data_IF_924227526693
#
_entry.id   IF_924227526693
#
_cell.length_a   1.000
_cell.length_b   1.000
_cell.length_c   1.000
_cell.angle_alpha   90.00
_cell.angle_beta   90.00
_cell.angle_gamma   90.00
#
_symmetry.space_group_name_H-M   'P 1'
#
loop_
_entity.id
_entity.type
_entity.pdbx_description
1 polymer ?
#
# COMPACT_ATOMS: atom_id res chain seq x y z
N UNK A 1 15.44 -19.55 4.02
CA UNK A 1 16.18 -20.56 5.28
C UNK A 1 14.80 -21.50 4.52
N UNK A 2 13.54 -21.32 4.33
CA UNK A 2 12.21 -22.72 4.16
C UNK A 2 12.60 -22.21 2.33
N UNK A 3 13.25 -21.98 1.62
CA UNK A 3 13.13 -22.08 -0.17
C UNK A 3 14.71 -23.20 0.27
N UNK A 4 15.80 -23.35 1.06
CA UNK A 4 16.66 -24.05 1.36
C UNK A 4 16.05 -25.48 1.95
N UNK A 5 15.44 -25.24 2.64
CA UNK A 5 14.51 -26.88 3.20
C UNK A 5 13.45 -27.22 2.20
N UNK A 6 13.22 -26.56 1.04
CA UNK A 6 12.15 -27.06 -0.27
C UNK A 6 13.27 -27.31 -1.14
N UNK A 7 14.42 -26.92 -1.41
CA UNK A 7 15.20 -27.03 -2.59
C UNK A 7 16.11 -28.70 -1.93
N UNK A 8 16.41 -28.72 -0.88
CA UNK A 8 16.56 -30.48 0.11
C UNK A 8 15.49 -31.13 -0.29
N UNK A 9 14.72 -30.83 0.25
CA UNK A 9 13.27 -31.88 -0.68
C UNK A 9 13.07 -32.12 -1.82
N UNK A 10 13.46 -30.90 -2.47
CA UNK A 10 12.87 -31.41 -4.41
C UNK A 10 14.38 -32.27 -4.35
N UNK A 11 16.09 -31.95 -4.11
CA UNK A 11 16.59 -33.07 -4.41
C UNK A 11 16.89 -34.11 -3.88
N UNK A 12 15.93 -34.55 -3.15
CA UNK A 12 15.52 -35.93 -2.22
C UNK A 12 14.40 -36.95 -3.15
N UNK A 13 15.32 -37.93 -3.88
CA UNK A 13 14.75 -38.65 -4.68
C UNK A 13 14.60 -38.41 -5.96
N UNK A 14 13.45 -39.15 -6.32
CA UNK A 14 12.71 -38.68 -7.99
C UNK A 14 11.64 -37.79 -7.92
N UNK A 15 11.93 -36.41 -8.13
CA UNK A 15 10.39 -35.93 -8.28
C UNK A 15 10.06 -35.87 -9.47
N UNK A 16 8.13 -36.55 -8.87
CA UNK A 16 7.36 -37.10 -9.61
C UNK A 16 6.70 -35.47 -10.44
N UNK A 17 5.45 -35.92 -11.32
CA UNK A 17 4.94 -34.83 -11.51
C UNK A 17 3.54 -34.95 -10.54
N UNK A 18 3.09 -33.90 -9.73
CA UNK A 18 1.83 -33.55 -8.93
C UNK A 18 2.21 -32.23 -7.67
N UNK A 19 2.85 -31.33 -8.38
CA UNK A 19 3.18 -30.49 -7.53
C UNK A 19 3.38 -30.84 -6.29
N UNK A 20 3.55 -29.47 -5.21
CA UNK A 20 4.81 -29.10 -4.11
C UNK A 20 3.89 -30.16 -2.97
N UNK A 21 2.49 -30.63 -3.01
CA UNK A 21 1.71 -31.33 -1.76
C UNK A 21 2.33 -32.15 -2.34
N UNK A 22 2.45 -33.46 -3.19
CA UNK A 22 2.74 -34.41 -3.86
C UNK A 22 4.49 -34.48 -3.22
N UNK A 23 4.93 -33.74 -3.91
CA UNK A 23 6.54 -33.68 -3.29
C UNK A 23 7.13 -33.93 -2.24
N UNK A 24 6.25 -33.26 -1.20
CA UNK A 24 5.93 -32.96 0.55
C UNK A 24 6.01 -34.68 1.07
N UNK A 25 4.37 -34.91 0.46
CA UNK A 25 3.84 -36.32 1.00
C UNK A 25 4.76 -37.20 0.70
N UNK A 26 5.23 -37.65 -0.15
CA UNK A 26 6.41 -38.51 -0.28
C UNK A 26 7.34 -38.46 0.40
N UNK A 27 8.28 -37.61 0.82
CA UNK A 27 9.53 -37.43 1.23
C UNK A 27 9.56 -37.27 2.69
N UNK A 28 8.30 -37.17 3.30
CA UNK A 28 8.08 -36.12 4.84
C UNK A 28 7.22 -37.31 5.50
N UNK A 29 6.24 -38.28 4.40
CA UNK A 29 5.28 -38.66 4.99
C UNK A 29 4.12 -38.64 4.55
N UNK A 30 2.60 -39.46 4.62
CA UNK A 30 1.28 -38.77 4.61
C UNK A 30 0.58 -37.44 5.59
N UNK A 31 1.26 -38.20 7.33
CA UNK A 31 0.61 -37.27 7.95
C UNK A 31 1.02 -36.04 7.73
N UNK A 32 2.76 -35.60 7.61
CA UNK A 32 3.20 -34.49 7.16
C UNK A 32 2.11 -33.32 6.29
N UNK A 33 2.39 -34.76 5.00
CA UNK A 33 2.01 -34.20 3.92
C UNK A 33 0.84 -33.63 4.00
N UNK A 34 -0.41 -34.25 4.46
CA UNK A 34 -1.81 -33.45 4.58
C UNK A 34 -1.98 -32.70 5.58
N UNK A 35 -0.92 -32.62 6.76
CA UNK A 35 -0.96 -31.38 8.01
C UNK A 35 -0.76 -29.83 6.86
N UNK A 36 0.11 -29.59 6.00
CA UNK A 36 1.20 -29.01 5.21
C UNK A 36 0.35 -28.80 4.28
N UNK A 37 -0.19 -29.46 3.50
CA UNK A 37 -1.26 -29.58 2.48
C UNK A 37 -2.48 -28.75 3.11
N UNK A 38 -3.33 -29.15 3.99
CA UNK A 38 -4.47 -28.46 4.98
C UNK A 38 -4.23 -27.17 5.22
N UNK A 39 -3.18 -26.34 5.64
CA UNK A 39 -2.82 -25.05 5.95
C UNK A 39 -2.64 -23.94 4.86
N UNK A 40 -1.73 -24.97 3.60
CA UNK A 40 -1.44 -24.42 2.20
C UNK A 40 -3.00 -24.09 1.50
N UNK A 41 -3.65 -25.15 1.68
CA UNK A 41 -4.71 -24.68 0.65
C UNK A 41 -5.47 -23.69 1.83
N UNK A 42 -5.72 -23.35 2.95
CA UNK A 42 -6.51 -22.68 3.52
C UNK A 42 -5.65 -20.53 3.01
N UNK A 43 -4.13 -21.10 3.51
CA UNK A 43 -3.66 -19.77 3.32
C UNK A 43 -3.66 -19.35 2.05
N UNK A 44 -3.45 -20.19 0.66
CA UNK A 44 -4.13 -19.53 -0.57
C UNK A 44 -5.49 -19.08 -0.71
N UNK A 45 -6.41 -19.56 -0.22
CA UNK A 45 -7.62 -19.30 -0.17
C UNK A 45 -8.31 -17.96 0.82
N UNK A 46 -7.36 -17.80 1.93
CA UNK A 46 -7.39 -16.35 2.36
C UNK A 46 -6.50 -15.27 1.62
N UNK A 47 -5.18 -15.89 1.12
CA UNK A 47 -4.63 -15.10 -0.10
C UNK A 47 -5.60 -14.60 -1.41
N UNK A 48 -6.46 -15.57 -1.97
CA UNK A 48 -7.34 -15.21 -3.09
C UNK A 48 -8.30 -14.02 -2.05
N UNK A 49 -8.93 -14.11 -1.42
CA UNK A 49 -9.62 -12.89 -0.78
C UNK A 49 -8.53 -11.09 -0.69
N UNK A 50 -8.03 -11.61 -0.18
CA UNK A 50 -6.96 -10.46 -0.12
C UNK A 50 -7.11 -9.42 -1.58
N UNK A 51 -6.14 -10.25 -2.67
CA UNK A 51 -5.96 -10.30 -3.79
C UNK A 51 -6.82 -9.40 -4.44
N UNK A 52 -8.51 -10.25 -3.98
CA UNK A 52 -9.86 -9.43 -4.68
C UNK A 52 -9.91 -8.35 -4.40
N UNK A 53 -10.01 -7.84 -2.71
CA UNK A 53 -10.36 -7.50 -1.91
C UNK A 53 -9.50 -5.39 -2.49
N UNK A 54 -8.27 -6.28 -2.49
CA UNK A 54 -7.01 -5.11 -3.46
C UNK A 54 -7.68 -4.82 -5.07
N UNK A 55 -8.19 -5.63 -5.38
CA UNK A 55 -8.43 -5.30 -7.07
C UNK A 55 -9.40 -4.26 -6.58
N UNK A 56 -10.90 -4.49 -5.70
CA UNK A 56 -11.57 -4.21 -5.46
C UNK A 56 -11.25 -2.09 -5.34
N UNK A 57 -10.49 -2.34 -3.77
CA UNK A 57 -9.70 -0.96 -3.57
C UNK A 57 -9.43 -0.44 -4.40
N UNK A 58 -8.09 -0.67 -5.56
CA UNK A 58 -8.02 -0.03 -6.71
C UNK A 58 -8.92 0.52 -7.88
N UNK A 59 -10.12 0.13 -8.05
CA UNK A 59 -10.90 -0.13 -8.92
C UNK A 59 -11.62 0.97 -8.68
N UNK A 60 -12.07 1.21 -7.40
CA UNK A 60 -13.31 2.20 -6.99
C UNK A 60 -12.42 3.47 -6.34
N UNK A 61 -11.30 3.40 -6.05
CA UNK A 61 -10.51 4.49 -5.12
C UNK A 61 -10.10 5.17 -6.39
N UNK A 62 -9.44 4.37 -7.59
CA UNK A 62 -8.54 5.29 -8.52
C UNK A 62 -8.88 4.73 -10.15
N UNK A 63 -10.15 4.01 -10.58
CA UNK A 63 -10.24 4.19 -11.69
C UNK A 63 -11.34 4.49 -11.97
N UNK A 64 -13.00 4.03 -11.06
CA UNK A 64 -13.77 3.95 -11.61
C UNK A 64 -14.91 4.99 -10.24
N UNK A 65 -14.26 6.20 -9.83
CA UNK A 65 -15.11 6.41 -8.10
C UNK A 65 -16.34 6.87 -8.19
N UNK A 66 -17.00 6.99 -10.00
CA UNK A 66 -18.13 7.00 -9.89
C UNK A 66 -19.22 5.60 -9.25
N UNK A 67 -18.63 4.85 -9.04
CA UNK A 67 -19.02 3.53 -9.05
C UNK A 67 -18.76 2.86 -7.21
N UNK A 68 -19.19 4.54 -6.41
CA UNK A 68 -19.43 4.55 -5.06
C UNK A 68 -21.19 4.47 -5.49
N UNK A 69 -21.41 3.34 -4.84
CA UNK A 69 -23.07 3.45 -4.80
C UNK A 69 -23.43 3.85 -3.60
N UNK A 70 -22.49 3.32 -2.03
CA UNK A 70 -23.12 3.67 -0.84
C UNK A 70 -22.00 4.77 -0.18
N UNK A 71 -22.79 5.30 1.13
CA UNK A 71 -21.98 6.61 1.38
C UNK A 71 -20.60 5.71 2.54
N UNK A 72 -20.86 4.28 2.72
CA UNK A 72 -20.50 3.53 3.65
C UNK A 72 -19.57 3.08 2.71
N UNK A 73 -17.95 2.91 2.39
CA UNK A 73 -17.20 2.56 2.07
C UNK A 73 -16.86 0.81 1.54
N UNK A 74 -17.09 0.15 3.57
CA UNK A 74 -17.59 -1.17 3.79
C UNK A 74 -18.33 -1.84 2.62
N UNK A 75 -19.28 -1.47 2.87
CA UNK A 75 -20.73 -1.72 1.83
C UNK A 75 -20.43 -1.86 0.40
N UNK A 76 -19.88 -0.90 0.04
CA UNK A 76 -19.24 -0.78 -1.38
C UNK A 76 -18.53 -2.16 -1.82
N UNK A 77 -17.29 -1.96 -0.76
CA UNK A 77 -16.35 -3.21 -0.56
C UNK A 77 -16.82 -4.79 -1.03
N UNK A 78 -17.81 -4.81 -0.14
CA UNK A 78 -18.52 -6.15 0.09
C UNK A 78 -19.58 -7.10 -1.47
N UNK A 79 -19.92 -5.58 -1.95
CA UNK A 79 -20.45 -5.87 -2.83
C UNK A 79 -19.93 -6.01 -3.98
N UNK A 80 -18.81 -5.13 -4.08
CA UNK A 80 -18.04 -5.38 -5.68
C UNK A 80 -16.83 -6.70 -5.30
N UNK A 81 -16.51 -6.83 -3.96
CA UNK A 81 -15.88 -8.28 -4.19
C UNK A 81 -16.51 -9.42 -4.10
N UNK A 82 -17.76 -9.54 -3.62
CA UNK A 82 -18.63 -10.41 -4.08
C UNK A 82 -18.57 -10.39 -5.70
N UNK A 83 -19.14 -10.02 -6.29
CA UNK A 83 -19.11 -9.86 -7.85
C UNK A 83 -18.33 -10.05 -8.76
N UNK A 84 -16.88 -9.58 -8.13
CA UNK A 84 -15.54 -9.94 -8.30
C UNK A 84 -15.25 -11.69 -8.27
N UNK A 85 -15.66 -12.02 -7.57
CA UNK A 85 -14.93 -13.45 -6.52
C UNK A 85 -15.97 -14.24 -8.21
N UNK A 86 -17.19 -13.93 -7.88
CA UNK A 86 -18.21 -15.15 -8.53
C UNK A 86 -17.81 -14.73 -10.13
N UNK A 87 -17.52 -13.60 -10.74
CA UNK A 87 -17.00 -12.95 -12.38
C UNK A 87 -15.53 -14.44 -12.30
N UNK A 88 -14.70 -14.44 -11.15
CA UNK A 88 -13.15 -14.66 -11.26
C UNK A 88 -13.95 -16.45 -11.36
N UNK A 89 -14.60 -17.28 -10.12
CA UNK A 89 -15.49 -18.18 -10.40
C UNK A 89 -15.25 -18.63 -11.51
N UNK A 90 -16.06 -17.80 -12.48
CA UNK A 90 -16.80 -18.51 -13.87
C UNK A 90 -15.70 -18.84 -14.61
N UNK A 91 -14.38 -17.63 -14.40
CA UNK A 91 -13.51 -18.03 -15.36
C UNK A 91 -12.97 -19.08 -15.51
N UNK A 92 -12.81 -19.37 -13.81
CA UNK A 92 -11.94 -20.43 -13.19
C UNK A 92 -12.58 -22.00 -13.64
N UNK A 93 -13.81 -22.20 -13.90
CA UNK A 93 -14.56 -23.08 -14.33
C UNK A 93 -14.45 -23.14 -15.85
N UNK A 94 -14.85 -21.98 -16.83
CA UNK A 94 -14.28 -22.15 -18.20
C UNK A 94 -12.93 -22.29 -18.53
N UNK A 95 -12.56 -22.55 -17.84
CA UNK A 95 -11.04 -23.95 -17.90
C UNK A 95 -9.48 -22.80 -17.39
N UNK A 96 -8.34 -23.85 -16.62
CA UNK A 96 -7.62 -23.16 -16.75
C UNK A 96 -6.53 -23.08 -17.76
N UNK A 97 -6.40 -23.96 -18.97
CA UNK A 97 -5.97 -23.39 -19.59
C UNK A 97 -6.11 -22.13 -20.71
N UNK A 98 -7.43 -21.33 -20.21
CA UNK A 98 -7.34 -19.90 -21.18
C UNK A 98 -6.59 -19.27 -19.74
N UNK A 99 -6.50 -19.34 -18.71
CA UNK A 99 -5.86 -18.71 -17.50
C UNK A 99 -4.31 -18.43 -17.47
N UNK A 100 -3.66 -20.09 -18.44
CA UNK A 100 -2.55 -20.04 -18.27
C UNK A 100 -2.04 -19.39 -19.47
N UNK A 101 -2.36 -19.00 -21.06
CA UNK A 101 -2.73 -18.16 -21.68
C UNK A 101 -2.08 -16.76 -21.36
N UNK A 102 -2.75 -15.93 -20.49
CA UNK A 102 -2.98 -14.95 -19.74
C UNK A 102 -1.16 -14.52 -18.81
N UNK A 103 -0.86 -15.81 -18.12
CA UNK A 103 -0.01 -15.37 -17.07
C UNK A 103 0.96 -14.96 -17.79
N UNK A 104 1.89 -14.95 -18.71
CA UNK A 104 2.76 -14.48 -19.38
C UNK A 104 2.74 -12.56 -19.75
N UNK A 105 1.51 -12.47 -20.53
CA UNK A 105 1.70 -10.78 -20.47
C UNK A 105 1.52 -9.87 -18.65
N UNK A 106 0.77 -11.21 -18.08
CA UNK A 106 0.89 -10.67 -17.05
C UNK A 106 2.20 -10.29 -15.85
N UNK A 107 2.63 -11.32 -16.50
CA UNK A 107 4.33 -10.77 -15.54
C UNK A 107 4.84 -9.65 -16.45
N UNK A 108 4.90 -9.79 -17.68
CA UNK A 108 5.28 -8.25 -17.98
C UNK A 108 4.93 -7.19 -17.85
N UNK A 109 3.85 -6.89 -17.59
CA UNK A 109 3.04 -5.96 -16.74
C UNK A 109 3.97 -5.31 -15.52
N UNK A 110 3.77 -6.40 -14.74
CA UNK A 110 4.46 -5.98 -13.22
C UNK A 110 6.02 -5.78 -13.74
N UNK A 111 6.65 -6.42 -14.45
CA UNK A 111 7.98 -6.41 -14.91
C UNK A 111 8.09 -4.87 -15.34
N UNK A 112 6.99 -4.27 -16.39
CA UNK A 112 7.15 -3.04 -16.67
C UNK A 112 6.84 -1.64 -15.43
N UNK A 113 5.94 -2.02 -14.82
CA UNK A 113 5.40 -1.01 -13.61
C UNK A 113 6.86 -1.41 -12.39
N UNK A 114 7.63 -2.23 -12.55
CA UNK A 114 8.75 -2.09 -11.48
C UNK A 114 9.78 -1.34 -12.34
N UNK A 115 10.04 -1.20 -13.73
CA UNK A 115 11.10 -0.58 -14.50
C UNK A 115 11.00 0.91 -14.26
N UNK A 116 9.26 0.93 -14.47
CA UNK A 116 8.84 2.51 -14.56
C UNK A 116 9.53 2.91 -13.40
N UNK A 117 9.01 2.61 -12.13
CA UNK A 117 9.05 3.26 -10.58
C UNK A 117 10.59 3.27 -10.37
N UNK A 118 11.71 2.40 -10.84
CA UNK A 118 12.99 2.77 -10.82
C UNK A 118 13.31 4.04 -11.88
N UNK A 119 13.10 3.92 -13.56
CA UNK A 119 13.15 5.30 -14.10
C UNK A 119 12.57 6.55 -12.86
N UNK A 120 11.33 6.43 -12.36
CA UNK A 120 10.62 7.88 -11.43
C UNK A 120 11.80 8.06 -10.75
N UNK A 121 12.48 7.22 -10.39
CA UNK A 121 13.28 7.73 -9.11
C UNK A 121 14.64 8.13 -9.81
N UNK A 122 15.34 7.74 -11.19
CA UNK A 122 16.32 8.39 -11.58
C UNK A 122 15.75 9.85 -12.00
N UNK A 123 15.04 10.15 -12.56
CA UNK A 123 14.46 11.52 -13.21
C UNK A 123 14.21 12.24 -12.40
N UNK A 124 14.05 12.22 -10.95
CA UNK A 124 13.58 13.09 -9.97
C UNK A 124 15.20 13.34 -9.15
N UNK A 125 16.40 12.85 -9.77
CA UNK A 125 17.51 12.39 -8.80
C UNK A 125 17.71 14.12 -8.46
N UNK A 126 17.56 15.30 -9.62
CA UNK A 126 18.48 16.38 -9.72
C UNK A 126 16.98 17.31 -9.20
N UNK A 127 16.17 17.36 -9.08
CA UNK A 127 14.74 17.77 -8.75
C UNK A 127 14.46 18.73 -9.63
N UNK A 128 14.17 18.17 -11.03
CA UNK A 128 13.59 19.09 -12.22
C UNK A 128 12.47 19.86 -11.33
N UNK A 129 12.65 21.23 -11.82
CA UNK A 129 11.55 21.91 -11.27
C UNK A 129 10.23 22.32 -12.69
N UNK A 130 10.98 21.69 -13.83
CA UNK A 130 10.82 22.19 -15.22
C UNK A 130 9.25 21.27 -15.17
N UNK A 131 9.48 20.28 -14.92
CA UNK A 131 7.96 19.15 -14.92
C UNK A 131 6.97 19.74 -14.06
N UNK A 132 6.11 20.74 -14.32
CA UNK A 132 4.81 20.57 -13.62
C UNK A 132 3.41 19.57 -13.48
N UNK A 133 3.86 18.74 -14.12
CA UNK A 133 2.80 17.38 -13.92
C UNK A 133 3.46 16.17 -13.15
N UNK A 134 4.70 16.31 -12.71
CA UNK A 134 5.27 15.51 -12.22
C UNK A 134 5.59 15.81 -10.52
N UNK A 135 5.28 17.22 -10.05
CA UNK A 135 5.21 17.43 -8.60
C UNK A 135 3.99 18.19 -8.44
N UNK A 136 3.28 16.88 -7.42
CA UNK A 136 2.19 16.49 -6.24
C UNK A 136 2.79 17.65 -5.20
N UNK A 137 2.13 18.88 -5.08
CA UNK A 137 2.50 20.19 -3.98
C UNK A 137 0.64 19.60 -2.98
N UNK A 138 1.27 19.49 -1.54
CA UNK A 138 0.20 19.72 -0.59
C UNK A 138 0.19 20.97 0.39
N UNK A 139 -0.89 21.03 1.30
CA UNK A 139 -1.42 22.35 1.82
C UNK A 139 -0.77 21.91 3.64
N UNK A 140 0.15 22.81 4.49
CA UNK A 140 0.90 22.51 5.14
C UNK A 140 0.22 23.39 6.37
N UNK A 141 -0.87 23.22 7.32
CA UNK A 141 -0.53 24.58 8.23
C UNK A 141 0.40 24.33 9.77
N UNK A 142 1.56 24.45 9.59
CA UNK A 142 2.49 24.86 10.90
C UNK A 142 3.25 23.46 10.30
N UNK A 143 2.65 22.24 10.98
CA UNK A 143 3.73 20.88 10.98
C UNK A 143 2.45 19.66 10.36
N UNK A 144 0.87 20.53 10.53
CA UNK A 144 0.10 19.16 10.19
C UNK A 144 -0.34 19.49 8.45
N UNK A 145 -0.62 18.68 7.87
CA UNK A 145 -1.10 18.32 6.56
C UNK A 145 -2.64 18.62 6.66
N UNK A 146 -3.02 19.26 5.56
CA UNK A 146 -4.71 19.96 5.24
C UNK A 146 -5.62 18.71 4.29
N UNK A 147 -6.26 17.75 4.93
CA UNK A 147 -7.11 17.27 4.01
C UNK A 147 -7.98 17.80 2.94
N UNK A 148 -7.46 17.99 1.59
CA UNK A 148 -7.84 19.09 0.86
C UNK A 148 -8.49 17.88 -0.46
N UNK A 149 -8.80 16.51 0.15
CA UNK A 149 -9.74 15.44 -0.69
C UNK A 149 -11.03 15.52 -0.42
N UNK A 150 -11.18 15.11 0.84
CA UNK A 150 -11.91 15.59 1.62
C UNK A 150 -12.77 16.35 1.89
N UNK A 151 -12.48 17.77 1.22
CA UNK A 151 -13.05 19.29 1.37
C UNK A 151 -13.13 19.21 -0.43
N UNK A 152 -13.20 19.04 -0.97
CA UNK A 152 -13.11 19.38 -2.66
C UNK A 152 -14.21 17.93 -3.15
N UNK A 153 -14.12 16.59 -2.42
CA UNK A 153 -15.08 15.98 -2.40
C UNK A 153 -17.01 16.49 -2.34
N UNK A 154 -16.84 17.18 -1.00
CA UNK A 154 -17.80 18.22 -0.58
C UNK A 154 -18.00 19.36 -1.21
N UNK A 155 -17.29 20.27 -1.83
CA UNK A 155 -17.72 21.66 -2.44
C UNK A 155 -16.76 21.91 -4.01
N UNK A 156 -16.86 20.97 -4.26
CA UNK A 156 -16.09 20.84 -5.71
C UNK A 156 -15.28 21.66 -6.31
N UNK A 157 -14.26 22.03 -5.23
CA UNK A 157 -13.51 23.27 -5.47
C UNK A 157 -12.33 23.06 -4.75
N UNK A 158 -10.53 23.48 -5.37
CA UNK A 158 -9.96 22.72 -4.42
C UNK A 158 -9.17 24.51 -3.99
N UNK A 159 -8.81 25.05 -2.20
CA UNK A 159 -8.65 26.32 -2.53
C UNK A 159 -6.87 26.27 -2.03
N UNK A 160 -6.54 27.56 -2.52
CA UNK A 160 -4.99 28.02 -2.73
C UNK A 160 -4.60 27.84 -1.14
N UNK A 161 -3.36 27.37 -1.27
CA UNK A 161 -2.75 27.05 0.67
C UNK A 161 -2.46 28.42 1.19
N UNK A 162 -3.47 29.17 1.13
CA UNK A 162 -3.30 30.82 1.61
C UNK A 162 -3.91 30.75 3.16
N UNK A 163 -3.53 31.49 4.14
CA UNK A 163 -4.48 31.85 5.12
C UNK A 163 -5.68 31.95 5.02
N UNK A 164 -6.24 33.15 4.14
CA UNK A 164 -7.41 33.67 3.52
C UNK A 164 -8.44 32.22 3.26
N UNK A 165 -7.80 31.49 2.19
CA UNK A 165 -8.90 30.56 1.41
C UNK A 165 -8.73 29.74 2.10
N UNK A 166 -8.21 28.95 3.43
CA UNK A 166 -8.46 27.82 4.07
C UNK A 166 -9.16 28.59 5.35
N UNK A 167 -9.41 29.33 5.53
CA UNK A 167 -10.42 29.94 6.49
C UNK A 167 -12.10 29.25 6.44
N UNK A 168 -12.34 29.10 5.24
CA UNK A 168 -13.97 28.31 5.19
C UNK A 168 -13.49 26.51 5.98
N UNK A 169 -12.44 26.16 6.00
CA UNK A 169 -12.46 24.85 6.17
C UNK A 169 -12.47 24.59 7.63
N UNK A 170 -11.43 25.64 8.69
CA UNK A 170 -10.87 25.72 10.02
C UNK A 170 -11.76 26.80 10.60
N UNK A 171 -12.73 27.74 10.45
CA UNK A 171 -13.49 28.83 10.64
C UNK A 171 -15.16 28.68 10.72
N UNK A 172 -15.53 28.97 11.49
CA UNK A 172 -17.12 28.91 11.92
C UNK A 172 -17.30 30.12 12.30
N UNK A 173 -18.77 30.32 10.66
CA UNK A 173 -19.15 31.66 11.15
C UNK A 173 -20.16 31.49 12.34
N UNK A 174 -20.41 32.20 13.69
CA UNK A 174 -21.38 32.29 14.14
C UNK A 174 -22.46 33.60 14.08
N UNK A 175 -21.65 34.45 13.89
CA UNK A 175 -22.90 35.66 13.78
C UNK A 175 -22.41 36.40 12.45
N UNK A 176 -22.94 37.20 11.80
CA UNK A 176 -22.08 38.30 10.61
C UNK A 176 -20.85 38.98 10.81
N UNK A 177 -20.96 39.22 12.17
CA UNK A 177 -19.47 39.74 12.42
C UNK A 177 -18.42 39.02 12.88
N UNK A 178 -18.85 37.91 13.79
CA UNK A 178 -18.14 36.91 14.66
C UNK A 178 -17.79 35.62 13.98
N UNK A 179 -16.74 35.43 14.04
CA UNK A 179 -15.50 34.49 13.22
C UNK A 179 -15.26 33.78 14.11
N UNK A 180 -15.47 32.38 14.45
CA UNK A 180 -14.80 31.59 15.57
C UNK A 180 -13.66 30.07 14.59
N UNK A 181 -12.45 30.80 14.83
CA UNK A 181 -12.02 30.18 14.21
C UNK A 181 -11.09 29.06 15.10
N UNK A 182 -10.26 27.71 14.28
CA UNK A 182 -9.69 26.69 15.46
C UNK A 182 -8.61 27.34 15.91
N UNK A 183 -7.96 27.42 17.15
CA UNK A 183 -7.36 27.72 18.26
C UNK A 183 -5.54 27.72 17.65
N UNK A 184 -5.19 26.55 16.83
CA UNK A 184 -4.25 26.33 16.26
C UNK A 184 -3.78 26.82 14.69
N UNK A 185 -5.11 26.71 14.04
CA UNK A 185 -4.78 27.73 12.30
C UNK A 185 -4.97 28.82 13.11
N UNK A 186 -5.66 29.54 13.60
CA UNK A 186 -5.35 30.92 14.26
C UNK A 186 -4.22 31.66 14.74
N UNK A 187 -3.41 30.61 15.58
CA UNK A 187 -1.97 30.59 15.71
C UNK A 187 -1.10 30.65 14.39
N UNK A 188 -1.15 29.49 13.36
CA UNK A 188 -0.33 29.54 12.70
C UNK A 188 -0.44 30.55 11.15
N UNK A 189 -1.89 31.39 11.10
CA UNK A 189 -1.94 31.91 10.39
C UNK A 189 -1.36 33.33 10.97
N UNK A 190 -1.30 33.73 11.75
CA UNK A 190 -0.59 35.10 12.18
C UNK A 190 1.19 34.64 12.73
N UNK A 191 1.53 33.64 11.96
CA UNK A 191 2.88 33.41 11.96
C UNK A 191 3.79 33.40 10.56
N UNK A 192 4.35 34.59 10.49
CA UNK A 192 4.97 34.80 8.95
C UNK A 192 6.50 33.93 8.95
N UNK A 193 6.65 34.17 9.66
CA UNK A 193 8.34 33.18 9.43
C UNK A 193 8.17 31.92 10.12
N UNK A 194 8.13 30.51 9.77
CA UNK A 194 8.21 29.37 10.78
C UNK A 194 9.29 28.62 9.93
N UNK A 195 10.24 28.34 11.21
CA UNK A 195 11.46 28.24 10.99
C UNK A 195 12.37 28.39 9.70
N UNK A 196 12.51 30.12 9.56
CA UNK A 196 13.22 29.93 8.51
C UNK A 196 12.80 29.85 6.78
N UNK A 197 11.58 29.13 6.94
CA UNK A 197 11.49 28.16 5.60
C UNK A 197 9.63 29.05 5.13
N UNK A 198 9.63 30.30 5.11
CA UNK A 198 8.75 31.29 4.95
C UNK A 198 7.37 31.48 5.61
N UNK A 199 5.86 31.50 5.37
CA UNK A 199 4.76 31.64 6.13
C UNK A 199 4.75 29.96 6.37
N UNK A 200 3.57 30.13 7.76
CA UNK A 200 3.69 29.01 8.49
C UNK A 200 2.63 28.41 7.75
N UNK A 201 2.48 29.13 7.30
CA UNK A 201 0.69 28.10 6.03
C UNK A 201 1.22 27.93 4.68
N UNK A 202 1.92 26.88 4.57
CA UNK A 202 2.60 27.05 2.85
C UNK A 202 2.40 25.58 2.25
N UNK A 203 2.80 25.88 0.66
CA UNK A 203 2.40 24.58 -0.12
C UNK A 203 4.48 23.47 0.23
N UNK A 204 4.08 22.13 0.49
CA UNK A 204 5.28 21.38 0.56
C UNK A 204 5.27 20.86 -0.72
N UNK A 205 6.67 20.03 -1.63
CA UNK A 205 6.72 19.30 -2.28
C UNK A 205 6.42 18.09 -1.78
N UNK A 206 5.61 17.10 -2.08
CA UNK A 206 5.35 15.49 -1.23
C UNK A 206 6.49 14.83 -2.22
N UNK A 207 7.38 14.94 -3.44
CA UNK A 207 8.23 14.05 -3.33
C UNK A 207 9.45 15.37 -4.14
N UNK A 208 10.45 15.39 -3.31
CA UNK A 208 11.60 16.43 -3.39
C UNK A 208 12.56 16.11 -4.12
N UNK A 209 12.71 14.70 -4.05
CA UNK A 209 14.00 14.00 -5.49
C UNK A 209 15.13 13.31 -3.94
N UNK A 210 16.25 12.44 -4.21
CA UNK A 210 16.99 11.87 -3.71
C UNK A 210 17.90 12.58 -3.04
N UNK A 211 18.23 13.68 -3.90
CA UNK A 211 19.40 14.33 -3.52
C UNK A 211 18.65 15.93 -2.03
N UNK A 212 17.22 15.64 -1.53
CA UNK A 212 16.90 16.46 -0.74
C UNK A 212 17.42 16.62 0.41
N UNK A 213 17.88 15.17 0.89
CA UNK A 213 18.40 14.80 1.96
C UNK A 213 17.20 14.48 2.95
N UNK A 214 16.25 13.75 2.32
CA UNK A 214 14.77 13.55 2.85
C UNK A 214 14.76 12.20 3.35
N UNK A 215 15.97 11.79 3.09
CA UNK A 215 15.89 10.29 3.98
C UNK A 215 16.25 9.84 5.11
N UNK A 216 17.20 11.12 5.49
CA UNK A 216 17.54 11.13 7.05
C UNK A 216 16.74 11.76 7.69
N UNK A 217 15.48 12.63 7.21
CA UNK A 217 14.39 13.13 7.40
C UNK A 217 13.17 11.69 7.91
N UNK A 218 13.49 10.68 7.05
CA UNK A 218 12.33 9.47 7.41
C UNK A 218 12.78 8.42 7.91
N UNK A 219 14.19 8.16 8.56
CA UNK A 219 15.03 7.39 9.06
C UNK A 219 14.34 7.28 10.54
N UNK A 220 13.52 7.65 11.24
CA UNK A 220 13.25 7.32 13.06
C UNK A 220 11.93 6.48 12.13
N UNK A 221 10.89 5.86 12.69
CA UNK A 221 9.66 5.10 13.12
C UNK A 221 8.78 6.04 13.76
N UNK A 222 7.66 6.46 12.73
CA UNK A 222 6.57 7.18 12.99
C UNK A 222 5.54 6.30 13.68
N UNK A 223 5.14 5.76 14.62
CA UNK A 223 3.91 4.99 15.21
C UNK A 223 2.43 6.17 15.77
N UNK A 224 1.94 5.71 15.32
CA UNK A 224 0.52 6.28 15.29
C UNK A 224 -0.73 5.74 16.11
N UNK A 225 -0.86 6.09 16.92
CA UNK A 225 -2.24 5.48 17.77
C UNK A 225 -3.42 6.00 16.62
N UNK A 226 -4.26 5.55 16.97
CA UNK A 226 -6.17 5.49 16.60
C UNK A 226 -6.40 6.88 16.66
N UNK A 227 -6.89 7.73 15.64
CA UNK A 227 -7.40 9.03 15.71
C UNK A 227 -6.17 10.18 16.62
N UNK A 228 -4.91 9.22 16.25
CA UNK A 228 -3.58 10.66 16.14
C UNK A 228 -3.51 11.32 15.38
N UNK A 229 -3.52 12.60 15.29
CA UNK A 229 -2.89 13.32 14.34
C UNK A 229 -1.63 13.45 13.34
N UNK A 230 -1.70 13.40 12.42
CA UNK A 230 -0.68 13.25 11.60
C UNK A 230 0.24 14.27 11.27
N UNK A 231 1.26 14.13 12.10
CA UNK A 231 2.36 15.49 12.09
C UNK A 231 3.99 15.48 11.77
N UNK A 232 4.29 16.38 10.98
CA UNK A 232 5.69 16.25 10.77
C UNK A 232 6.71 15.95 11.60
N UNK A 233 6.41 16.44 13.07
CA UNK A 233 7.18 16.47 14.44
C UNK A 233 6.29 15.80 15.45
N UNK A 234 7.30 14.93 16.06
CA UNK A 234 6.52 14.41 17.04
C UNK A 234 6.65 15.44 18.20
N UNK A 235 5.09 16.06 18.34
CA UNK A 235 4.42 16.45 19.81
C UNK A 235 5.24 16.07 20.65
N UNK A 236 5.31 16.60 21.65
CA UNK A 236 5.16 16.66 23.52
C UNK A 236 3.40 16.04 23.15
N UNK A 237 3.15 14.76 23.72
CA UNK A 237 1.93 14.81 24.32
C UNK A 237 1.22 16.07 24.86
N UNK A 238 0.80 16.98 24.19
CA UNK A 238 -0.04 17.94 24.74
C UNK A 238 -1.71 17.39 25.06
N UNK A 239 -1.99 16.94 26.01
CA UNK A 239 -3.10 16.18 26.39
C UNK A 239 -4.15 16.61 26.23
N UNK A 240 -4.32 17.98 25.09
CA UNK A 240 -5.66 18.86 25.31
C UNK A 240 -6.41 18.82 23.82
N UNK A 241 -5.52 17.96 22.90
CA UNK A 241 -6.71 18.28 21.53
C UNK A 241 -7.49 17.38 21.23
N UNK A 242 -8.00 16.45 21.93
CA UNK A 242 -8.93 15.59 21.57
C UNK A 242 -10.57 15.98 21.53
N UNK A 243 -10.91 17.00 22.27
CA UNK A 243 -12.26 16.84 22.50
C UNK A 243 -12.76 18.43 21.69
N UNK A 244 -11.53 19.32 20.65
CA UNK A 244 -12.24 20.25 19.99
C UNK A 244 -11.49 20.75 18.71
N UNK A 245 -10.81 19.42 17.74
CA UNK A 245 -10.46 19.92 16.26
C UNK A 245 -11.28 19.51 15.47
N UNK A 246 -12.46 20.79 15.21
CA UNK A 246 -12.83 20.70 14.01
C UNK A 246 -12.08 21.36 12.83
N UNK A 247 -11.44 20.73 11.97
CA UNK A 247 -10.44 20.42 11.04
C UNK A 247 -10.42 19.79 9.95
N UNK A 248 -10.34 20.31 8.77
CA UNK A 248 -10.20 19.11 7.63
C UNK A 248 -8.58 18.87 7.79
N UNK A 249 -7.89 18.00 8.77
CA UNK A 249 -6.74 17.73 8.93
C UNK A 249 -6.68 15.81 8.71
N UNK A 250 -5.17 15.37 8.58
CA UNK A 250 -5.45 13.79 8.46
C UNK A 250 -5.21 13.16 9.65
N UNK A 251 -5.90 12.25 10.00
CA UNK A 251 -5.57 11.85 11.10
C UNK A 251 -5.55 9.82 10.81
N UNK A 252 -4.78 9.49 11.41
CA UNK A 252 -4.67 8.06 11.76
C UNK A 252 -6.21 7.18 12.23
N UNK A 253 -6.86 6.58 10.80
CA UNK A 253 -7.80 5.41 11.09
C UNK A 253 -7.14 4.19 11.68
N UNK A 254 -6.46 4.06 12.27
CA UNK A 254 -5.65 2.57 12.61
C UNK A 254 -4.46 2.83 13.35
N UNK A 255 -4.07 1.88 14.39
CA UNK A 255 -2.94 2.00 14.86
C UNK A 255 -2.06 1.25 14.36
N UNK A 256 -0.64 2.43 14.09
CA UNK A 256 0.26 1.27 13.44
C UNK A 256 1.33 0.87 14.65
N UNK A 257 1.28 -0.37 14.61
CA UNK A 257 2.88 -0.75 15.56
C UNK A 257 4.14 -1.76 14.91
N UNK A 258 4.93 -2.20 15.18
CA UNK A 258 6.44 -3.01 14.18
C UNK A 258 5.19 -4.40 13.90
N UNK A 259 4.94 -5.35 14.78
CA UNK A 259 4.06 -6.08 15.04
C UNK A 259 3.33 -6.40 13.91
N UNK A 260 1.75 -5.21 13.43
CA UNK A 260 0.85 -4.96 12.79
C UNK A 260 1.95 -4.90 11.38
N UNK A 261 2.86 -3.67 10.93
CA UNK A 261 3.05 -3.67 10.07
C UNK A 261 4.18 -5.04 9.77
N UNK A 262 4.72 -5.98 10.54
CA UNK A 262 5.15 -7.10 9.83
C UNK A 262 4.32 -8.10 9.39
N UNK A 263 3.00 -8.14 10.19
CA UNK A 263 1.61 -9.09 9.64
C UNK A 263 1.88 -8.84 8.42
N UNK A 264 1.28 -7.50 7.74
CA UNK A 264 1.10 -6.63 6.96
C UNK A 264 1.87 -6.91 5.83
N UNK A 265 3.12 -6.93 6.16
CA UNK A 265 3.86 -7.38 4.57
C UNK A 265 4.34 -8.32 4.74
N UNK A 266 3.87 -9.42 5.85
CA UNK A 266 4.51 -11.25 5.06
C UNK A 266 3.69 -11.60 4.25
N UNK A 267 2.41 -11.24 3.48
CA UNK A 267 2.26 -11.78 2.01
C UNK A 267 3.16 -11.49 1.10
N UNK A 268 3.48 -10.66 1.12
CA UNK A 268 4.20 -10.39 0.25
C UNK A 268 5.56 -11.09 0.17
N UNK A 269 6.13 -11.64 1.16
CA UNK A 269 7.31 -12.49 1.15
C UNK A 269 7.02 -14.23 0.96
N UNK A 270 5.72 -14.25 0.80
CA UNK A 270 4.87 -16.07 0.44
C UNK A 270 5.11 -16.11 -0.87
N UNK A 271 4.48 -17.39 -1.01
CA UNK A 271 4.42 -17.87 -2.69
C UNK A 271 5.60 -18.59 -3.53
N UNK A 272 6.45 -18.93 -2.39
CA UNK A 272 7.95 -19.68 -2.86
C UNK A 272 8.00 -21.10 -2.92
N UNK A 273 6.58 -21.55 -3.02
CA UNK A 273 6.12 -22.80 -3.45
C UNK A 273 5.40 -22.56 -5.00
N UNK A 274 5.37 -21.69 -5.31
CA UNK A 274 5.02 -21.53 -6.93
C UNK A 274 5.56 -22.20 -7.78
N UNK A 275 7.01 -22.19 -7.61
CA UNK A 275 7.71 -23.25 -8.74
C UNK A 275 7.57 -24.74 -8.50
N UNK A 276 7.56 -25.05 -7.43
CA UNK A 276 7.46 -26.29 -7.86
C UNK A 276 5.69 -27.18 -7.85
N UNK A 277 4.94 -26.12 -8.41
CA UNK A 277 3.28 -26.52 -8.86
C UNK A 277 4.10 -26.92 -10.00
N UNK A 278 4.53 -26.82 -11.15
CA UNK A 278 4.60 -27.09 -12.08
C UNK A 278 6.18 -28.29 -12.61
N UNK A 279 6.33 -28.73 -11.50
CA UNK A 279 7.18 -30.13 -11.44
C UNK A 279 7.21 -30.97 -12.10
N UNK A 280 6.26 -31.26 -13.07
CA UNK A 280 5.78 -32.49 -13.64
C UNK A 280 5.95 -31.98 -15.47
N UNK A 281 6.11 -30.83 -15.49
CA UNK A 281 6.31 -30.18 -16.90
C UNK A 281 7.76 -29.74 -16.88
N UNK A 282 8.79 -29.74 -15.87
CA UNK A 282 10.25 -29.88 -15.69
C UNK A 282 11.11 -30.43 -17.02
N UNK A 283 11.85 -30.40 -17.41
CA UNK A 283 12.70 -31.34 -18.11
C UNK A 283 13.97 -31.92 -16.93
N UNK A 284 14.12 -31.23 -15.84
CA UNK A 284 14.94 -31.62 -14.79
C UNK A 284 14.04 -31.03 -13.55
N UNK A 285 13.62 -31.38 -12.47
CA UNK A 285 12.88 -30.97 -11.54
C UNK A 285 13.88 -30.89 -10.33
N UNK A 286 14.36 -31.59 -10.11
CA UNK A 286 15.71 -31.31 -9.10
C UNK A 286 16.38 -30.65 -9.11
N UNK A 287 17.49 -30.18 -10.36
CA UNK A 287 17.94 -28.71 -10.88
C UNK A 287 17.08 -27.40 -10.75
N UNK A 288 16.07 -27.52 -11.73
CA UNK A 288 14.93 -26.45 -12.31
C UNK A 288 14.52 -25.89 -10.89
N UNK A 289 14.29 -26.70 -9.97
CA UNK A 289 13.06 -26.00 -8.66
C UNK A 289 14.13 -25.73 -7.72
N UNK A 290 15.15 -25.83 -7.18
CA UNK A 290 16.15 -24.93 -6.37
C UNK A 290 16.60 -23.64 -6.71
N UNK A 291 17.47 -23.94 -7.94
CA UNK A 291 17.55 -22.58 -8.96
C UNK A 291 17.08 -21.58 -9.49
N UNK A 292 15.80 -21.86 -9.20
CA UNK A 292 14.10 -20.99 -9.64
C UNK A 292 13.69 -20.27 -8.49
N UNK A 293 13.76 -21.63 -7.47
CA UNK A 293 13.11 -20.48 -6.13
C UNK A 293 13.93 -19.54 -5.57
N UNK A 294 15.62 -20.13 -5.70
CA UNK A 294 16.42 -19.47 -4.77
C UNK A 294 16.85 -17.83 -5.74
N UNK A 295 16.68 -18.06 -7.07
CA UNK A 295 17.10 -16.70 -7.95
C UNK A 295 15.60 -15.82 -7.39
N UNK A 296 14.54 -16.52 -7.54
CA UNK A 296 13.47 -15.75 -7.56
C UNK A 296 13.74 -15.10 -6.17
N UNK A 297 13.66 -16.01 -5.02
CA UNK A 297 13.86 -15.22 -4.08
C UNK A 297 15.33 -14.07 -3.53
N UNK A 298 15.80 -14.17 -4.52
CA UNK A 298 17.34 -13.10 -3.97
C UNK A 298 16.50 -12.26 -5.01
N UNK A 299 16.07 -12.26 -6.43
CA UNK A 299 15.39 -10.87 -7.09
C UNK A 299 14.78 -10.34 -6.33
N UNK A 300 13.73 -10.90 -5.87
CA UNK A 300 12.43 -10.25 -5.25
C UNK A 300 13.12 -9.61 -3.34
N UNK A 301 14.06 -9.62 -3.15
CA UNK A 301 14.64 -9.17 -1.83
C UNK A 301 15.39 -8.18 -2.36
N UNK A 302 15.73 -8.49 -3.38
CA UNK A 302 16.83 -7.19 -3.96
C UNK A 302 15.89 -5.95 -4.31
N UNK A 303 14.59 -5.97 -5.30
CA UNK A 303 13.33 -5.75 -5.33
C UNK A 303 12.47 -4.79 -4.21
N UNK A 304 12.28 -5.86 -3.71
CA UNK A 304 11.52 -5.41 -2.16
C UNK A 304 12.10 -5.16 -1.06
N UNK A 305 13.21 -5.32 -0.94
CA UNK A 305 13.92 -4.92 0.63
C UNK A 305 15.11 -4.27 0.71
#
# INVERSE_FOLDING_TARGET
LTSISLSAIATNGVVPGGGPYYMISRNLGPELGGAVGILFFLGTTVAASMYITGAVEILILYLFPAAKIFDNIYHCFRVHGTCLLIILGLIVLAGVKVVNKFALPAVFVVLTCILCTFIGVFVKLNGSDSLKYVQFRYCMVGDRPVDLVSFNEKFHYVPNCTAEALEPLFCTVLNETSMQCEPYFARMARIPNWKGAGPAIREHIAIPGLASGVLFENLWSKYLGVGELLSKEKLPRERTDRAHVQGYYIFAEQATSFMILIGVFFPSATGIMAGSNRSGNLRDASRSIPLGTLGAQITTSIVCK
#
